data_IF_445121093014
#
_entry.id   IF_445121093014
#
_cell.length_a   1.000
_cell.length_b   1.000
_cell.length_c   1.000
_cell.angle_alpha   90.00
_cell.angle_beta   90.00
_cell.angle_gamma   90.00
#
_symmetry.space_group_name_H-M   'P 1'
#
loop_
_entity.id
_entity.type
_entity.pdbx_description
1 polymer ?
#
# COMPACT_ATOMS: atom_id res chain seq x y z
N UNK A 1 -6.45 -7.42 -21.58
CA UNK A 1 -7.60 -6.77 -21.67
C UNK A 1 -7.88 -5.98 -20.24
N UNK A 2 -8.90 -5.26 -20.01
CA UNK A 2 -9.06 -4.87 -18.66
C UNK A 2 -10.60 -5.41 -18.33
N UNK A 3 -10.45 -6.31 -17.43
CA UNK A 3 -12.09 -6.46 -16.93
C UNK A 3 -12.04 -6.12 -15.77
N UNK A 4 -13.73 -5.97 -15.51
CA UNK A 4 -14.28 -5.05 -14.46
C UNK A 4 -15.34 -6.37 -13.52
N UNK A 5 -14.48 -6.48 -12.14
CA UNK A 5 -15.48 -7.21 -11.49
C UNK A 5 -15.53 -6.89 -9.94
N UNK A 6 -16.42 -6.99 -9.48
CA UNK A 6 -17.15 -6.71 -8.07
C UNK A 6 -16.96 -7.95 -6.82
N UNK A 7 -16.14 -7.39 -5.81
CA UNK A 7 -15.89 -7.91 -4.55
C UNK A 7 -16.56 -7.50 -3.11
N UNK A 8 -17.13 -8.05 -2.15
CA UNK A 8 -17.72 -8.28 -0.85
C UNK A 8 -15.94 -7.76 -0.39
N UNK A 9 -16.19 -7.28 1.06
CA UNK A 9 -15.48 -6.62 1.48
C UNK A 9 -14.46 -7.51 2.04
N UNK A 10 -14.81 -8.61 2.40
CA UNK A 10 -13.93 -9.76 2.59
C UNK A 10 -12.64 -10.14 1.87
N UNK A 11 -13.41 -10.66 0.73
CA UNK A 11 -12.20 -11.05 -0.37
C UNK A 11 -11.61 -9.90 -0.95
N UNK A 12 -12.41 -8.62 -0.97
CA UNK A 12 -11.16 -7.37 -1.33
C UNK A 12 -10.32 -7.46 -0.65
N UNK A 13 -10.30 -6.97 0.55
CA UNK A 13 -9.08 -7.14 1.76
C UNK A 13 -8.47 -8.06 1.87
N UNK A 14 -8.99 -9.18 1.47
CA UNK A 14 -7.62 -10.12 1.65
C UNK A 14 -6.48 -10.18 0.07
N UNK A 15 -7.41 -9.77 -1.16
CA UNK A 15 -6.67 -9.30 -2.18
C UNK A 15 -5.74 -8.14 -1.87
N UNK A 16 -6.13 -7.28 -1.36
CA UNK A 16 -5.41 -5.71 -1.11
C UNK A 16 -3.86 -6.12 -0.28
N UNK A 17 -4.29 -6.88 0.47
CA UNK A 17 -3.58 -7.39 2.23
C UNK A 17 -2.22 -8.63 1.46
N UNK A 18 -2.36 -9.10 0.07
CA UNK A 18 -1.69 -10.53 0.17
C UNK A 18 -2.01 -11.86 0.37
N UNK A 19 -3.16 -11.95 1.36
CA UNK A 19 -3.56 -13.22 2.02
C UNK A 19 -4.45 -13.98 1.08
N UNK A 20 -5.01 -13.42 -0.29
CA UNK A 20 -5.52 -14.09 -1.24
C UNK A 20 -5.46 -13.70 -2.45
N UNK A 21 -4.50 -14.84 -3.18
CA UNK A 21 -3.67 -14.69 -4.67
C UNK A 21 -4.20 -15.30 -5.72
N UNK A 22 -5.48 -16.21 -5.20
CA UNK A 22 -6.61 -16.73 -6.62
C UNK A 22 -7.79 -16.38 -5.63
N UNK A 23 -8.62 -15.70 -6.81
CA UNK A 23 -10.39 -15.44 -7.09
C UNK A 23 -11.20 -16.41 -7.59
N UNK A 24 -11.76 -17.09 -6.93
CA UNK A 24 -12.68 -18.41 -7.27
C UNK A 24 -14.11 -17.92 -7.97
N UNK A 25 -14.30 -18.27 -8.83
CA UNK A 25 -15.62 -18.14 -9.96
C UNK A 25 -16.31 -19.40 -10.82
N UNK A 26 -17.64 -19.17 -10.99
CA UNK A 26 -17.95 -19.83 -12.46
C UNK A 26 -17.29 -19.13 -13.47
N UNK A 27 -16.81 -20.43 -14.43
CA UNK A 27 -16.45 -20.22 -15.77
C UNK A 27 -17.39 -20.01 -16.82
N UNK A 28 -18.56 -18.75 -16.50
CA UNK A 28 -19.51 -18.24 -16.99
C UNK A 28 -18.64 -17.44 -18.24
N UNK A 29 -19.36 -17.34 -19.46
CA UNK A 29 -19.28 -16.50 -21.00
C UNK A 29 -18.11 -15.08 -20.74
N UNK A 30 -18.71 -14.37 -19.44
CA UNK A 30 -17.28 -13.12 -18.85
C UNK A 30 -16.19 -13.91 -18.63
N UNK A 31 -15.97 -15.00 -17.68
CA UNK A 31 -14.86 -15.33 -17.16
C UNK A 31 -14.15 -15.92 -18.43
N UNK A 32 -14.93 -16.52 -19.22
CA UNK A 32 -14.39 -17.09 -20.10
C UNK A 32 -13.21 -16.65 -21.37
N UNK A 33 -12.95 -15.15 -21.33
CA UNK A 33 -12.72 -14.21 -22.10
C UNK A 33 -11.27 -13.81 -20.96
N UNK A 34 -11.08 -14.23 -20.17
CA UNK A 34 -10.21 -13.48 -19.32
C UNK A 34 -8.73 -14.58 -19.45
N UNK A 35 -7.85 -14.09 -19.93
CA UNK A 35 -6.49 -14.78 -20.27
C UNK A 35 -5.54 -14.54 -19.68
N UNK A 36 -4.38 -15.42 -19.23
CA UNK A 36 -3.16 -14.64 -19.05
C UNK A 36 -2.83 -13.23 -19.04
N UNK A 37 -2.58 -12.62 -18.49
CA UNK A 37 -1.85 -10.96 -18.68
C UNK A 37 -2.37 -10.28 -19.18
N UNK A 38 -4.30 -10.29 -18.89
CA UNK A 38 -5.07 -9.41 -18.64
C UNK A 38 -5.13 -8.99 -17.70
N UNK A 39 -5.69 -7.46 -17.24
CA UNK A 39 -5.71 -6.80 -15.51
C UNK A 39 -7.45 -6.70 -15.31
N UNK A 40 -7.53 -7.09 -14.25
CA UNK A 40 -8.94 -7.17 -13.56
C UNK A 40 -8.81 -5.84 -12.60
N UNK A 41 -10.01 -5.01 -12.78
CA UNK A 41 -10.10 -3.49 -11.72
C UNK A 41 -11.48 -4.52 -10.92
N UNK A 42 -10.94 -4.61 -9.77
CA UNK A 42 -12.07 -5.11 -8.21
C UNK A 42 -12.59 -3.54 -7.72
N UNK A 43 -14.20 -3.65 -7.42
CA UNK A 43 -14.19 -2.80 -7.10
C UNK A 43 -15.25 -3.47 -5.83
N UNK A 44 -14.70 -2.69 -4.60
CA UNK A 44 -15.15 -3.13 -4.04
C UNK A 44 -16.18 -2.89 -2.97
N UNK A 45 -17.59 -3.62 -2.39
CA UNK A 45 -19.15 -3.34 -2.24
C UNK A 45 -19.12 -3.08 -1.05
N UNK A 46 -20.20 -2.07 -0.71
CA UNK A 46 -21.44 -1.52 -1.55
C UNK A 46 -21.18 -0.65 -2.41
N UNK A 47 -20.37 0.56 -1.77
CA UNK A 47 -20.41 2.21 -2.31
C UNK A 47 -19.48 1.89 -4.00
N UNK A 48 -18.26 0.98 -4.12
CA UNK A 48 -17.63 0.98 -5.21
C UNK A 48 -16.53 1.76 -5.25
N UNK A 49 -16.29 2.75 -4.31
CA UNK A 49 -15.26 3.70 -4.39
C UNK A 49 -14.08 3.31 -4.55
N UNK A 50 -14.27 1.87 -3.26
CA UNK A 50 -12.61 1.58 -3.41
C UNK A 50 -12.23 0.47 -4.95
N UNK A 51 -11.29 0.79 -5.37
CA UNK A 51 -10.47 0.04 -6.38
C UNK A 51 -9.31 -0.75 -6.27
N UNK A 52 -9.34 -1.93 -6.86
CA UNK A 52 -7.81 -2.75 -6.54
C UNK A 52 -7.63 -3.21 -8.33
N UNK A 53 -6.67 -2.87 -9.11
CA UNK A 53 -5.68 -3.19 -10.01
C UNK A 53 -4.54 -4.29 -10.35
N UNK A 54 -5.41 -5.48 -10.39
CA UNK A 54 -4.60 -6.77 -10.36
C UNK A 54 -4.23 -7.11 -11.97
N UNK A 55 -2.80 -7.88 -12.04
CA UNK A 55 -2.46 -8.36 -13.25
C UNK A 55 -3.32 -10.34 -13.00
N UNK A 56 -3.35 -10.81 -14.02
CA UNK A 56 -3.86 -12.63 -14.17
C UNK A 56 -2.61 -13.11 -14.80
N UNK A 57 -2.30 -13.90 -13.61
CA UNK A 57 -0.98 -14.55 -13.85
C UNK A 57 -1.14 -15.92 -14.10
N UNK A 58 -2.15 -16.36 -13.55
CA UNK A 58 -2.50 -18.19 -14.06
C UNK A 58 -3.99 -18.43 -13.93
N UNK A 59 -4.34 -19.29 -14.71
CA UNK A 59 -5.49 -19.63 -14.93
C UNK A 59 -5.87 -21.21 -14.82
N UNK A 60 -6.79 -21.45 -13.49
CA UNK A 60 -7.36 -22.76 -13.07
C UNK A 60 -8.48 -23.50 -13.15
N UNK A 61 -8.77 -24.18 -14.13
CA UNK A 61 -9.73 -24.45 -14.69
C UNK A 61 -10.59 -25.78 -14.43
N UNK A 62 -11.57 -26.21 -13.91
CA UNK A 62 -12.31 -27.45 -13.47
C UNK A 62 -13.35 -27.27 -13.87
N UNK A 63 -14.16 -28.81 -13.82
CA UNK A 63 -15.61 -29.04 -13.08
C UNK A 63 -16.38 -28.87 -12.06
N UNK A 64 -15.42 -28.91 -11.20
CA UNK A 64 -16.08 -28.13 -9.84
C UNK A 64 -15.36 -28.12 -8.27
N UNK A 65 -15.69 -27.13 -7.80
CA UNK A 65 -14.89 -26.13 -7.15
C UNK A 65 -13.84 -27.16 -6.05
N UNK A 66 -14.44 -28.12 -5.47
CA UNK A 66 -13.73 -29.34 -5.45
C UNK A 66 -13.01 -29.91 -5.98
N UNK A 67 -12.60 -30.23 -7.67
CA UNK A 67 -11.66 -30.67 -8.41
C UNK A 67 -10.59 -29.51 -8.05
N UNK A 68 -11.19 -28.32 -8.52
CA UNK A 68 -10.23 -27.07 -8.00
C UNK A 68 -9.27 -26.98 -6.88
N UNK A 69 -9.98 -27.08 -5.95
CA UNK A 69 -9.46 -27.21 -4.64
C UNK A 69 -8.45 -28.38 -4.52
N UNK A 70 -8.84 -29.43 -4.84
CA UNK A 70 -7.96 -30.36 -5.04
C UNK A 70 -6.52 -30.35 -5.62
N UNK A 71 -6.23 -29.44 -6.85
CA UNK A 71 -5.47 -28.80 -7.51
C UNK A 71 -4.63 -27.71 -6.31
N UNK A 72 -5.15 -27.49 -5.70
CA UNK A 72 -4.62 -26.19 -5.39
C UNK A 72 -4.41 -26.06 -3.47
N UNK A 73 -4.90 -27.45 -2.82
CA UNK A 73 -4.50 -27.60 -1.50
C UNK A 73 -4.32 -29.13 -1.28
N UNK A 74 -3.39 -29.49 -0.49
CA UNK A 74 -3.37 -31.31 0.25
C UNK A 74 -3.95 -31.18 1.31
N UNK A 75 -5.54 -30.52 1.46
CA UNK A 75 -5.98 -30.91 3.26
C UNK A 75 -7.16 -31.48 3.07
N UNK A 76 -7.69 -32.38 2.86
CA UNK A 76 -8.85 -32.74 2.26
C UNK A 76 -10.16 -32.25 3.06
N UNK A 77 -9.77 -31.95 4.40
CA UNK A 77 -11.37 -31.13 5.09
C UNK A 77 -11.06 -30.11 4.55
N UNK A 78 -9.76 -29.35 4.50
CA UNK A 78 -9.75 -27.91 4.18
C UNK A 78 -10.53 -27.92 2.47
N UNK A 79 -10.22 -28.90 1.84
CA UNK A 79 -10.62 -28.68 0.58
C UNK A 79 -12.58 -28.88 0.01
N UNK A 80 -12.93 -29.68 1.50
CA UNK A 80 -14.59 -30.29 1.18
C UNK A 80 -15.20 -28.79 1.76
N UNK A 81 -14.66 -28.35 2.81
CA UNK A 81 -15.01 -27.09 3.78
C UNK A 81 -15.43 -26.30 2.80
N UNK A 82 -13.55 -25.84 1.60
CA UNK A 82 -14.06 -24.92 0.77
C UNK A 82 -14.68 -25.00 -0.16
N UNK A 83 -14.57 -26.18 -0.86
CA UNK A 83 -15.87 -26.65 -1.76
C UNK A 83 -17.45 -26.33 -1.68
N UNK A 84 -17.87 -26.44 0.14
CA UNK A 84 -19.25 -26.28 0.44
C UNK A 84 -19.51 -24.81 0.73
N UNK A 85 -18.51 -23.84 1.09
CA UNK A 85 -18.50 -22.40 1.00
C UNK A 85 -19.07 -22.01 -0.06
N UNK A 86 -18.18 -22.73 -1.21
CA UNK A 86 -18.82 -21.30 -2.56
C UNK A 86 -20.42 -21.72 -2.94
N UNK A 87 -20.74 -23.01 -2.59
CA UNK A 87 -22.43 -23.06 -2.32
C UNK A 87 -22.99 -22.45 -1.85
N UNK A 88 -22.99 -21.31 -1.20
CA UNK A 88 -23.33 -20.21 -0.42
C UNK A 88 -23.40 -18.94 -1.28
N UNK A 89 -22.76 -19.04 -2.80
CA UNK A 89 -23.10 -17.89 -3.74
C UNK A 89 -23.28 -18.75 -5.22
N UNK A 90 -23.05 -19.44 -5.45
CA UNK A 90 -23.43 -20.16 -6.27
C UNK A 90 -23.75 -21.69 -6.14
N UNK A 91 -25.14 -22.50 -6.96
CA UNK A 91 -25.92 -23.09 -7.21
C UNK A 91 -25.33 -24.51 -7.80
N UNK A 92 -25.51 -25.86 -7.76
CA UNK A 92 -24.61 -26.66 -8.43
C UNK A 92 -24.81 -26.99 -9.42
N UNK A 93 -25.98 -26.44 -10.20
CA UNK A 93 -27.06 -26.60 -11.09
C UNK A 93 -25.88 -25.83 -12.28
N UNK A 94 -25.27 -24.41 -11.82
CA UNK A 94 -24.66 -23.50 -12.56
C UNK A 94 -23.23 -24.28 -12.22
N UNK A 95 -22.52 -24.56 -11.19
CA UNK A 95 -21.34 -25.23 -11.43
C UNK A 95 -21.32 -26.41 -12.53
N UNK A 96 -22.47 -27.20 -12.39
CA UNK A 96 -22.50 -28.35 -13.37
C UNK A 96 -22.48 -27.55 -14.99
N UNK A 97 -23.48 -26.90 -14.80
CA UNK A 97 -23.37 -25.95 -16.59
C UNK A 97 -22.34 -25.36 -16.81
N UNK A 98 -21.59 -24.72 -15.97
CA UNK A 98 -20.27 -23.81 -16.71
C UNK A 98 -18.63 -23.99 -16.55
N UNK A 99 -19.01 -25.26 -15.38
CA UNK A 99 -17.34 -25.39 -14.73
C UNK A 99 -17.08 -24.09 -13.62
N UNK A 100 -15.43 -24.02 -13.46
CA UNK A 100 -15.05 -23.15 -12.25
C UNK A 100 -14.00 -22.76 -12.71
N UNK A 101 -13.36 -21.24 -12.20
CA UNK A 101 -12.38 -21.14 -12.75
C UNK A 101 -11.28 -20.42 -11.19
N UNK A 102 -10.60 -20.79 -11.49
CA UNK A 102 -9.51 -20.32 -10.26
C UNK A 102 -8.16 -19.31 -10.77
N UNK A 103 -8.76 -17.90 -10.88
CA UNK A 103 -7.76 -17.38 -11.28
C UNK A 103 -6.77 -16.14 -10.45
N UNK A 104 -5.31 -16.72 -10.72
CA UNK A 104 -3.89 -16.46 -10.59
C UNK A 104 -3.73 -15.01 -10.70
N UNK A 105 -3.77 -14.24 -9.25
CA UNK A 105 -3.97 -12.61 -9.47
C UNK A 105 -2.56 -12.10 -8.26
N UNK A 106 -1.63 -11.03 -9.16
CA UNK A 106 -0.81 -10.23 -8.35
C UNK A 106 -1.37 -8.89 -8.14
N UNK A 107 -0.82 -7.76 -7.44
CA UNK A 107 -1.34 -6.79 -7.14
C UNK A 107 -0.59 -6.01 -8.49
N UNK A 108 -1.22 -4.94 -9.60
CA UNK A 108 -0.63 -4.02 -9.97
C UNK A 108 0.34 -3.07 -10.26
N UNK A 109 1.43 -3.22 -10.31
CA UNK A 109 2.53 -2.09 -9.70
C UNK A 109 2.82 -1.35 -10.78
N UNK A 110 2.53 -1.61 -12.10
CA UNK A 110 3.12 -0.89 -13.51
C UNK A 110 3.29 1.20 -13.38
N UNK A 111 2.35 1.62 -12.30
CA UNK A 111 1.78 2.70 -12.31
C UNK A 111 2.82 3.62 -11.74
N UNK A 112 3.15 2.56 -9.98
CA UNK A 112 4.29 2.83 -9.33
C UNK A 112 5.64 2.51 -9.96
N UNK A 113 6.24 1.58 -10.16
CA UNK A 113 7.20 1.26 -11.18
C UNK A 113 7.41 2.74 -12.32
N UNK A 114 6.28 3.20 -12.92
CA UNK A 114 6.39 4.50 -14.05
C UNK A 114 7.20 5.50 -12.98
N UNK A 115 6.41 5.85 -12.17
CA UNK A 115 6.60 6.95 -11.37
C UNK A 115 7.68 6.79 -10.83
N UNK A 116 8.43 5.68 -9.89
CA UNK A 116 9.64 5.66 -9.55
C UNK A 116 10.48 6.07 -10.32
N UNK A 117 10.74 5.05 -11.87
CA UNK A 117 11.37 5.28 -12.88
C UNK A 117 11.82 7.27 -13.50
N UNK A 118 10.55 7.57 -13.47
CA UNK A 118 10.44 8.98 -13.65
C UNK A 118 11.03 10.60 -12.53
N UNK A 119 10.67 9.68 -11.34
CA UNK A 119 11.33 10.32 -10.49
C UNK A 119 12.82 10.77 -10.73
N UNK A 120 13.31 12.16 -10.25
CA UNK A 120 14.41 12.55 -10.58
C UNK A 120 15.42 12.44 -9.14
N UNK A 121 16.15 11.74 -9.15
CA UNK A 121 17.06 11.78 -7.41
C UNK A 121 17.75 12.97 -7.30
N UNK A 122 17.59 13.49 -6.37
CA UNK A 122 19.05 14.74 -5.58
C UNK A 122 19.70 14.69 -5.26
N UNK A 123 20.56 13.68 -5.07
CA UNK A 123 21.23 12.95 -4.19
C UNK A 123 21.99 11.23 -5.04
N UNK A 124 23.26 11.52 -4.68
CA UNK A 124 23.72 9.89 -4.95
C UNK A 124 22.67 9.07 -4.12
N UNK A 125 22.01 9.04 -2.76
CA UNK A 125 21.17 8.18 -2.19
C UNK A 125 20.21 7.96 -2.47
N UNK A 126 19.98 8.72 -2.80
CA UNK A 126 18.32 8.34 -3.90
C UNK A 126 18.32 7.45 -5.38
N UNK A 127 19.48 7.94 -5.97
CA UNK A 127 20.21 7.31 -7.10
C UNK A 127 20.77 5.81 -6.79
N UNK A 128 21.12 5.60 -5.77
CA UNK A 128 21.07 4.01 -5.39
C UNK A 128 20.35 3.77 -4.74
N UNK A 129 19.00 4.12 -3.84
CA UNK A 129 17.78 3.59 -3.24
C UNK A 129 16.82 3.47 -4.68
N UNK A 130 16.67 4.52 -6.03
CA UNK A 130 15.94 4.55 -6.87
C UNK A 130 16.42 3.07 -7.25
N UNK A 131 17.35 2.67 -7.52
CA UNK A 131 17.75 1.59 -8.73
C UNK A 131 17.43 -0.05 -7.90
N UNK A 132 17.39 0.27 -6.28
CA UNK A 132 17.27 -0.91 -5.58
C UNK A 132 14.82 -1.28 -5.66
N UNK A 133 14.71 -0.06 -5.16
CA UNK A 133 13.19 0.05 -5.40
C UNK A 133 12.71 -0.60 -6.74
N UNK A 134 13.49 -0.04 -7.69
CA UNK A 134 13.01 -0.81 -9.27
C UNK A 134 13.57 -2.36 -9.00
N UNK A 135 14.19 -2.74 -8.91
CA UNK A 135 14.69 -4.20 -8.79
C UNK A 135 13.49 -4.97 -7.92
N UNK A 136 13.40 -4.13 -6.56
CA UNK A 136 12.61 -4.77 -5.71
C UNK A 136 11.55 -5.06 -6.24
N UNK A 137 10.84 -4.11 -6.94
CA UNK A 137 9.28 -4.52 -7.84
C UNK A 137 9.71 -5.16 -8.79
N UNK A 138 10.62 -5.60 -9.37
CA UNK A 138 10.97 -6.17 -10.40
C UNK A 138 10.86 -8.14 -9.71
N UNK A 139 11.72 -7.94 -8.86
CA UNK A 139 12.17 -9.24 -8.07
C UNK A 139 10.86 -9.97 -6.87
N UNK A 140 9.94 -9.00 -6.65
CA UNK A 140 8.77 -9.64 -5.61
C UNK A 140 7.50 -9.32 -6.04
N UNK A 141 6.76 -10.43 -5.89
CA UNK A 141 5.07 -9.83 -6.12
C UNK A 141 3.98 -9.30 -5.11
N UNK A 142 5.00 -9.62 -3.90
CA UNK A 142 4.36 -8.46 -2.48
C UNK A 142 4.64 -7.53 -2.33
N UNK A 143 5.87 -6.79 -3.08
CA UNK A 143 6.31 -5.15 -2.40
C UNK A 143 5.27 -4.32 -1.56
N UNK A 144 3.99 -4.73 -2.21
CA UNK A 144 2.87 -3.59 -1.62
C UNK A 144 2.45 -4.12 -0.27
N UNK A 145 2.72 -4.95 0.49
CA UNK A 145 2.20 -5.94 1.59
C UNK A 145 3.13 -6.31 2.40
N UNK A 146 2.50 -6.33 3.84
CA UNK A 146 3.31 -6.83 5.04
C UNK A 146 3.38 -8.75 5.10
N UNK A 147 3.03 -9.08 3.70
CA UNK A 147 3.42 -10.46 3.41
C UNK A 147 4.95 -10.15 3.31
N UNK A 148 5.20 -9.53 2.37
CA UNK A 148 6.59 -8.90 2.62
C UNK A 148 7.66 -8.87 3.31
N UNK A 149 8.05 -10.04 4.33
CA UNK A 149 8.45 -9.76 5.22
C UNK A 149 9.88 -8.91 5.18
N UNK A 150 10.61 -8.67 4.53
CA UNK A 150 11.71 -8.87 4.06
C UNK A 150 11.95 -7.05 3.91
N UNK A 151 10.90 -6.01 3.52
CA UNK A 151 10.67 -4.70 3.07
C UNK A 151 9.77 -4.83 2.27
N UNK A 152 8.68 -3.64 2.44
CA UNK A 152 7.71 -3.52 1.96
C UNK A 152 7.33 -2.07 1.36
N UNK A 153 6.21 -1.48 0.58
CA UNK A 153 6.33 -0.25 0.30
C UNK A 153 5.91 0.24 1.34
N UNK A 154 6.35 1.77 1.46
CA UNK A 154 5.51 2.98 2.63
C UNK A 154 5.01 3.96 1.95
N UNK A 155 4.65 5.03 2.53
CA UNK A 155 4.18 6.12 1.91
C UNK A 155 4.20 7.06 2.92
N UNK A 156 5.00 8.14 2.68
CA UNK A 156 5.08 9.24 3.91
C UNK A 156 4.66 10.94 3.06
N UNK A 157 4.39 11.92 3.75
CA UNK A 157 4.36 13.15 3.75
C UNK A 157 5.01 13.95 4.58
N UNK A 158 5.24 15.25 4.01
CA UNK A 158 5.58 16.52 4.58
C UNK A 158 4.72 17.10 4.14
N UNK A 159 3.58 17.64 5.38
CA UNK A 159 2.65 18.63 5.10
C UNK A 159 2.99 19.98 5.68
N UNK A 160 2.81 20.61 5.25
CA UNK A 160 3.24 21.99 5.20
C UNK A 160 1.81 22.81 5.21
N UNK A 161 2.10 23.93 6.15
CA UNK A 161 0.92 24.85 6.07
C UNK A 161 1.21 25.98 5.03
N UNK A 162 -0.18 26.39 4.73
CA UNK A 162 0.14 27.45 3.72
C UNK A 162 0.69 28.52 3.28
N UNK A 163 1.79 28.83 4.06
CA UNK A 163 2.97 30.14 4.71
C UNK A 163 4.34 28.78 4.56
N UNK A 164 4.25 28.01 4.19
CA UNK A 164 5.19 26.89 3.78
C UNK A 164 6.08 27.12 5.20
N UNK A 165 5.87 27.66 6.54
CA UNK A 165 6.88 27.86 7.50
C UNK A 165 7.19 26.81 8.37
N UNK A 166 6.34 26.31 8.47
CA UNK A 166 5.77 24.98 9.58
C UNK A 166 5.32 23.70 8.88
N UNK A 167 5.55 22.69 9.51
CA UNK A 167 5.62 21.17 9.24
C UNK A 167 4.65 20.46 9.93
N UNK A 168 3.98 19.71 9.89
CA UNK A 168 2.76 18.75 10.54
C UNK A 168 3.25 17.53 10.79
N UNK A 169 3.36 17.38 12.28
CA UNK A 169 4.38 16.28 13.10
C UNK A 169 3.63 15.59 13.67
N UNK A 170 3.40 14.44 13.99
CA UNK A 170 3.28 13.24 14.95
C UNK A 170 4.32 12.93 15.99
N UNK A 171 3.48 12.34 17.09
CA UNK A 171 4.69 11.94 18.14
C UNK A 171 4.93 10.25 17.93
N UNK A 172 5.24 9.55 17.46
CA UNK A 172 4.96 8.06 16.83
C UNK A 172 5.26 7.34 18.36
N UNK A 173 4.92 6.23 18.56
CA UNK A 173 4.56 5.94 19.51
C UNK A 173 5.61 4.76 19.94
N UNK A 174 5.91 3.72 18.38
CA UNK A 174 6.66 2.97 18.64
C UNK A 174 8.00 3.44 18.28
N UNK A 175 8.64 4.38 17.87
CA UNK A 175 10.04 5.23 17.88
C UNK A 175 10.02 6.27 18.58
N UNK A 176 8.87 6.34 19.80
CA UNK A 176 9.27 7.20 20.89
C UNK A 176 9.89 8.89 20.21
N UNK A 177 9.74 8.92 18.72
CA UNK A 177 9.97 10.61 18.65
C UNK A 177 9.34 11.21 17.67
N UNK A 178 9.15 12.56 17.39
CA UNK A 178 8.39 13.54 16.57
C UNK A 178 8.60 13.05 15.18
N UNK A 179 7.94 12.33 14.23
CA UNK A 179 7.68 12.21 12.96
C UNK A 179 7.05 12.39 11.98
N UNK A 180 7.27 12.55 10.91
CA UNK A 180 6.41 13.05 9.84
C UNK A 180 5.16 12.07 9.30
N UNK A 181 4.39 12.25 9.01
CA UNK A 181 2.71 11.55 8.88
C UNK A 181 2.99 10.78 7.48
N UNK A 182 3.03 9.15 8.04
CA UNK A 182 2.98 7.86 6.68
C UNK A 182 2.23 6.86 7.36
N UNK A 183 2.06 6.04 6.15
CA UNK A 183 1.79 4.45 6.69
C UNK A 183 2.00 3.55 5.43
N UNK A 184 1.85 2.06 5.81
CA UNK A 184 2.21 1.08 4.70
C UNK A 184 1.38 0.96 3.66
N UNK A 185 1.64 1.04 2.57
CA UNK A 185 0.36 0.99 1.36
C UNK A 185 -0.39 -0.39 1.34
N UNK A 186 -0.14 -1.33 2.14
CA UNK A 186 -1.29 -2.58 2.37
C UNK A 186 -1.74 -2.68 1.54
N UNK A 187 -1.51 -3.15 0.30
CA UNK A 187 -1.85 -3.15 -1.32
C UNK A 187 -2.11 -2.17 -1.89
N UNK A 188 -2.25 -1.11 -1.73
CA UNK A 188 -2.75 0.32 -2.32
C UNK A 188 -1.44 0.37 -3.20
N UNK A 189 -1.63 0.78 -4.79
CA UNK A 189 -0.29 1.42 -5.26
C UNK A 189 -0.11 2.46 -5.54
N UNK A 190 -1.36 3.25 -5.51
CA UNK A 190 -1.38 4.64 -5.35
C UNK A 190 -0.70 4.99 -4.06
N UNK A 191 0.32 5.16 -3.90
CA UNK A 191 1.41 5.69 -2.83
C UNK A 191 1.07 7.63 -2.48
N UNK A 192 0.28 8.10 -3.89
CA UNK A 192 -0.11 9.56 -3.42
C UNK A 192 -1.20 9.80 -2.54
N UNK A 193 -2.36 8.49 -2.62
CA UNK A 193 -3.23 8.44 -1.83
C UNK A 193 -3.24 7.93 -0.57
N UNK A 194 -2.31 6.69 -0.63
CA UNK A 194 -2.07 6.52 0.94
C UNK A 194 -1.48 7.83 1.60
N UNK A 195 -0.48 8.90 1.20
CA UNK A 195 0.43 9.64 1.75
C UNK A 195 -1.08 10.55 2.71
N UNK A 196 -1.80 10.95 1.64
CA UNK A 196 -2.80 12.18 1.96
C UNK A 196 -4.13 10.91 3.01
N UNK A 197 -4.06 9.45 2.86
CA UNK A 197 -5.15 9.23 3.87
C UNK A 197 -4.58 8.97 4.95
N UNK A 198 -3.07 9.12 5.13
CA UNK A 198 -2.77 8.74 6.33
C UNK A 198 -2.28 9.79 6.91
N UNK A 199 -2.06 11.10 6.43
CA UNK A 199 -1.83 12.22 6.76
C UNK A 199 -3.30 13.10 7.76
N UNK A 200 -4.50 12.41 6.86
CA UNK A 200 -5.83 12.72 7.50
C UNK A 200 -6.31 11.72 8.86
N UNK A 201 -5.76 10.40 8.60
CA UNK A 201 -5.97 8.90 9.76
C UNK A 201 -5.26 9.74 10.87
N UNK A 202 -4.15 10.32 11.04
CA UNK A 202 -2.59 9.91 12.43
C UNK A 202 -3.40 11.88 12.56
N UNK A 203 -3.54 12.82 11.96
CA UNK A 203 -3.91 13.93 12.09
C UNK A 203 -4.89 14.53 12.55
N UNK A 204 -6.06 14.02 12.02
CA UNK A 204 -7.71 14.48 11.99
C UNK A 204 -7.94 15.46 11.03
N UNK A 205 -6.55 16.13 10.45
CA UNK A 205 -6.85 16.87 9.59
C UNK A 205 -7.97 16.70 8.10
N UNK A 206 -8.54 17.34 7.72
CA UNK A 206 -9.78 17.31 7.15
C UNK A 206 -9.03 17.63 5.08
N UNK A 207 -8.66 18.40 5.23
CA UNK A 207 -8.32 19.49 3.94
C UNK A 207 -6.91 19.31 3.51
N UNK A 208 -6.13 18.11 2.78
CA UNK A 208 -5.19 17.96 2.46
C UNK A 208 -5.14 18.13 1.00
N UNK A 209 -3.81 18.78 0.82
CA UNK A 209 -4.19 18.96 -0.99
C UNK A 209 -2.09 18.23 -1.52
N UNK A 210 -2.22 18.24 -2.37
CA UNK A 210 -0.91 17.94 -2.78
C UNK A 210 -0.16 19.14 -3.65
N UNK A 211 0.90 19.16 -3.24
CA UNK A 211 1.84 20.35 -3.76
C UNK A 211 2.04 20.07 -5.06
N UNK A 212 2.72 19.04 -5.25
CA UNK A 212 3.27 17.98 -6.27
C UNK A 212 2.24 16.60 -6.22
N UNK A 213 1.90 16.25 -7.65
CA UNK A 213 1.24 15.05 -7.51
C UNK A 213 2.33 13.74 -7.86
N UNK A 214 3.64 14.18 -8.18
CA UNK A 214 5.08 13.52 -8.09
C UNK A 214 5.50 13.15 -6.79
N UNK A 215 6.41 11.86 -6.66
CA UNK A 215 6.99 11.72 -6.12
C UNK A 215 8.19 12.84 -5.20
N UNK A 216 8.35 13.32 -4.22
CA UNK A 216 9.28 13.92 -4.17
C UNK A 216 10.00 13.66 -3.33
N UNK A 217 10.79 12.58 -2.67
CA UNK A 217 11.91 12.18 -2.37
C UNK A 217 11.23 10.75 -1.75
N UNK A 218 12.78 9.92 -2.37
CA UNK A 218 12.37 8.34 -1.65
C UNK A 218 13.79 8.12 -0.96
N UNK A 219 13.03 6.82 -0.18
CA UNK A 219 13.73 6.89 1.28
C UNK A 219 14.17 5.08 1.66
N UNK A 220 14.70 4.23 1.59
CA UNK A 220 14.99 2.83 2.35
C UNK A 220 15.26 3.11 3.79
N UNK A 221 14.23 2.96 4.42
CA UNK A 221 14.47 3.12 5.91
C UNK A 221 14.36 1.39 6.82
N UNK A 222 15.44 1.66 7.76
CA UNK A 222 15.90 0.09 8.09
C UNK A 222 14.18 0.10 9.37
N UNK A 223 13.81 -0.79 9.80
CA UNK A 223 13.34 -1.10 10.67
C UNK A 223 13.77 -2.11 11.67
N UNK A 224 13.82 -1.57 13.12
CA UNK A 224 14.81 -2.88 14.03
C UNK A 224 13.40 -3.62 14.45
N UNK A 225 13.43 -5.00 14.54
CA UNK A 225 13.26 -5.78 14.98
C UNK A 225 11.89 -5.55 16.40
N UNK A 226 10.66 -5.42 16.11
CA UNK A 226 10.03 -5.08 17.47
C UNK A 226 8.89 -6.10 17.84
N UNK A 227 7.95 -5.69 18.94
CA UNK A 227 6.86 -6.47 19.35
C UNK A 227 5.84 -5.48 19.15
N UNK A 228 4.81 -6.23 17.87
CA UNK A 228 3.29 -5.44 17.82
C UNK A 228 2.44 -6.32 17.92
N UNK A 229 1.29 -5.96 18.92
CA UNK A 229 -0.07 -6.67 19.49
C UNK A 229 0.51 -8.06 19.85
N UNK A 230 1.21 -8.40 20.71
CA UNK A 230 1.80 -9.22 21.18
C UNK A 230 2.56 -10.26 20.24
N UNK A 231 3.11 -9.67 18.97
CA UNK A 231 3.78 -10.80 18.38
C UNK A 231 5.08 -10.10 17.85
N UNK A 232 6.06 -10.65 17.78
CA UNK A 232 7.42 -10.01 17.29
C UNK A 232 7.47 -9.90 15.47
N UNK A 233 8.00 -8.84 15.51
CA UNK A 233 7.84 -8.62 14.35
C UNK A 233 9.78 -8.35 13.71
N UNK A 234 10.07 -9.41 12.71
CA UNK A 234 11.52 -9.75 12.22
C UNK A 234 11.94 -7.97 11.71
N UNK A 235 13.38 -7.66 11.68
CA UNK A 235 13.67 -6.28 11.40
C UNK A 235 13.59 -6.55 9.81
N UNK A 236 13.35 -5.35 8.74
CA UNK A 236 13.16 -5.15 7.74
C UNK A 236 13.24 -3.87 7.13
N UNK A 237 12.93 -3.67 5.26
CA UNK A 237 12.93 -2.00 5.48
C UNK A 237 11.63 -1.60 4.92
N UNK A 238 11.76 -0.56 4.71
CA UNK A 238 10.39 0.74 4.41
C UNK A 238 11.35 0.74 3.02
N UNK A 239 10.88 0.95 1.71
CA UNK A 239 11.09 1.14 0.77
C UNK A 239 9.68 2.87 0.39
N UNK A 240 10.50 3.73 1.20
CA UNK A 240 9.65 4.60 1.53
C UNK A 240 9.33 5.59 -0.20
N UNK A 241 8.39 6.24 -0.39
CA UNK A 241 8.11 7.30 -1.10
C UNK A 241 7.62 8.57 0.18
N UNK A 242 7.89 9.70 -0.44
CA UNK A 242 7.44 10.91 0.18
C UNK A 242 7.03 11.65 -0.96
N UNK A 243 5.76 12.69 -0.57
CA UNK A 243 5.23 13.44 -1.02
C UNK A 243 5.31 14.86 -0.14
N UNK A 244 4.71 16.27 -0.71
CA UNK A 244 4.66 17.06 -0.24
C UNK A 244 3.28 17.52 -0.55
N UNK A 245 2.63 17.73 0.85
CA UNK A 245 1.28 18.37 0.84
C UNK A 245 1.11 19.20 1.47
N UNK A 246 -0.33 19.99 1.05
CA UNK A 246 -0.39 21.26 1.82
C UNK A 246 -1.70 21.36 2.52
N UNK A 247 -1.88 21.89 3.74
CA UNK A 247 -3.03 21.96 4.65
C UNK A 247 -2.92 23.41 5.09
N UNK A 248 -4.24 23.47 6.27
CA UNK A 248 -4.42 24.47 6.91
C UNK A 248 -4.10 24.33 8.16
N UNK A 249 -2.92 25.44 9.15
CA UNK A 249 -2.76 25.33 10.02
C UNK A 249 -3.76 25.88 11.36
N UNK A 250 -5.11 26.10 10.77
CA UNK A 250 -5.85 26.39 11.69
C UNK A 250 -6.89 25.32 11.69
N UNK A 251 -7.05 24.16 10.87
CA UNK A 251 -7.69 23.18 10.92
C UNK A 251 -7.73 22.71 12.25
N UNK A 252 -8.43 22.10 12.76
CA UNK A 252 -8.66 21.09 14.29
C UNK A 252 -7.69 19.87 13.76
N UNK A 253 -6.79 19.66 14.71
CA UNK A 253 -6.06 18.58 14.72
C UNK A 253 -6.16 17.48 15.85
N UNK A 254 -6.25 16.13 16.07
CA UNK A 254 -6.38 15.38 17.15
C UNK A 254 -5.99 14.30 16.74
N UNK A 255 -4.64 13.32 17.63
CA UNK A 255 -4.34 11.91 17.83
C UNK A 255 -5.38 10.94 17.45
N UNK A 256 -4.02 10.32 16.83
CA UNK A 256 -5.20 8.76 16.50
C UNK A 256 -4.70 7.85 18.28
N UNK A 257 -5.38 7.61 18.54
CA UNK A 257 -4.41 6.98 20.31
C UNK A 257 -3.38 5.46 19.75
N UNK A 258 -3.85 4.98 19.28
CA UNK A 258 -3.26 3.48 18.84
C UNK A 258 -2.40 3.82 18.01
N UNK A 259 -1.97 4.91 17.40
CA UNK A 259 -0.59 4.74 17.08
C UNK A 259 0.99 6.14 17.23
N UNK A 260 0.11 7.23 17.70
CA UNK A 260 0.40 8.40 18.10
C UNK A 260 -0.25 8.67 19.45
N UNK A 261 0.90 9.94 20.30
CA UNK A 261 0.41 10.56 21.07
C UNK A 261 0.74 11.62 21.33
N UNK A 262 0.81 12.60 20.01
CA UNK A 262 0.96 13.94 20.42
C UNK A 262 1.02 14.52 18.30
N UNK A 263 0.30 15.58 18.28
CA UNK A 263 0.11 16.37 17.11
C UNK A 263 0.10 17.79 16.93
N UNK A 264 1.35 18.04 16.21
CA UNK A 264 1.74 19.81 16.22
C UNK A 264 2.29 20.30 14.51
N UNK A 265 1.99 21.35 15.02
CA UNK A 265 2.58 22.23 13.74
C UNK A 265 4.03 22.61 14.40
N UNK A 266 5.22 21.68 13.95
CA UNK A 266 6.63 22.43 14.12
C UNK A 266 7.35 23.64 13.09
N UNK A 267 8.19 24.68 13.44
CA UNK A 267 8.37 25.42 12.49
C UNK A 267 9.83 24.51 11.88
N UNK A 268 9.62 24.82 10.40
CA UNK A 268 11.02 24.36 9.70
C UNK A 268 12.81 24.11 10.04
N UNK A 269 12.71 25.38 10.83
CA UNK A 269 14.11 25.37 11.47
C UNK A 269 14.30 24.73 12.34
N UNK A 270 13.30 24.29 13.00
CA UNK A 270 13.32 23.44 14.47
C UNK A 270 13.19 22.22 14.27
N UNK A 271 12.91 21.16 12.85
CA UNK A 271 12.47 19.78 12.54
C UNK A 271 13.53 18.83 12.83
N UNK A 272 14.95 19.57 12.74
CA UNK A 272 16.13 18.81 12.53
C UNK A 272 16.39 18.35 14.82
N UNK A 273 16.11 19.54 15.16
CA UNK A 273 16.48 19.55 16.65
C UNK A 273 15.14 19.10 17.55
N UNK A 274 13.99 18.69 16.62
CA UNK A 274 12.81 18.13 16.89
C UNK A 274 12.33 16.55 17.35
N UNK A 275 13.08 15.90 16.23
CA UNK A 275 13.49 14.41 16.00
C UNK A 275 14.06 13.45 16.87
N UNK A 276 14.27 12.61 17.38
CA UNK A 276 15.29 11.97 18.54
C UNK A 276 15.86 11.02 17.46
N UNK A 277 15.27 10.96 16.26
CA UNK A 277 15.80 9.44 15.57
C UNK A 277 16.81 10.01 14.40
N UNK A 278 18.38 9.94 14.95
CA UNK A 278 19.54 10.51 14.02
C UNK A 278 19.62 10.52 12.29
N UNK A 279 19.55 9.23 12.45
CA UNK A 279 19.85 8.51 11.08
C UNK A 279 18.46 9.37 9.64
N UNK A 280 16.96 9.09 10.50
CA UNK A 280 15.89 9.96 9.89
C UNK A 280 16.14 11.51 9.47
N UNK A 281 16.78 12.21 10.70
CA UNK A 281 17.13 13.25 10.82
C UNK A 281 18.09 14.12 9.74
N UNK A 282 19.06 13.19 10.42
CA UNK A 282 20.45 13.27 9.26
C UNK A 282 20.11 12.83 7.52
N UNK A 283 19.60 11.49 6.87
CA UNK A 283 19.55 11.43 5.80
C UNK A 283 18.21 11.61 5.46
N UNK A 284 17.43 11.80 6.39
CA UNK A 284 15.73 12.07 5.86
C UNK A 284 15.62 13.35 5.47
N UNK A 285 15.25 14.02 6.62
CA UNK A 285 14.34 15.25 6.98
C UNK A 285 15.69 16.66 6.32
N UNK A 286 17.11 16.72 7.07
CA UNK A 286 17.85 16.95 6.14
C UNK A 286 18.00 17.68 4.54
N UNK A 287 18.09 16.24 3.90
CA UNK A 287 18.03 16.23 2.57
C UNK A 287 17.05 16.80 1.89
N UNK A 288 15.43 16.47 2.68
CA UNK A 288 14.14 16.72 2.12
C UNK A 288 14.26 18.13 2.06
N UNK A 289 14.25 18.70 3.62
CA UNK A 289 14.51 20.46 3.77
C UNK A 289 15.48 20.96 2.75
N UNK A 290 16.66 20.17 2.74
CA UNK A 290 17.45 21.28 1.67
C UNK A 290 17.05 21.36 0.07
N UNK A 291 16.25 19.98 -0.06
CA UNK A 291 15.84 20.23 -1.46
C UNK A 291 14.96 21.32 -1.81
N UNK A 292 13.82 21.07 -0.64
CA UNK A 292 12.40 22.00 -1.03
C UNK A 292 13.58 23.42 -0.82
N UNK A 293 14.17 23.86 -0.13
CA UNK A 293 14.77 25.41 -0.38
C UNK A 293 15.46 25.61 -2.01
N UNK A 294 16.68 24.57 -2.11
CA UNK A 294 16.48 24.38 -3.67
C UNK A 294 15.11 24.77 -4.82
N UNK A 295 14.24 24.28 -4.56
CA UNK A 295 13.24 23.95 -5.56
C UNK A 295 12.56 25.19 -5.19
N UNK A 296 12.31 26.18 -4.07
CA UNK A 296 11.85 27.36 -3.65
C UNK A 296 10.28 26.89 -3.13
N UNK A 297 10.64 25.56 -2.41
CA UNK A 297 9.01 25.56 -2.12
C UNK A 297 9.01 26.05 -0.70
N UNK A 298 9.85 26.23 -0.05
CA UNK A 298 10.19 27.17 0.98
C UNK A 298 11.23 28.20 1.05
#
# INVERSE_FOLDING_TARGET
>A
MLHKMKLKESPFERIKNGTKKIEFRLYDEKRQQIKIGDQIEFSKLPDLQEKLLVDVIELYKENTFEDLFRKLYSDEEEIVRKAKSMHEFYSIEKEQQYGVIGIGIKINVDNLKENIKNFKPYNEQEEVEKRIMLNYLNDFDDTLTRQNEYGHFTSSAFVLNKQRTKILMIYHKIYNSWAWVGGHSDGDSDLLYVAIKEAKEETGIKNVVPIFNNIYSIEIINVNGHEKKGKYVGSHVHLNVTYLLEADENEEIHIKEDENSGVKWVPINEILNTTSEQWVRDRVYAKIIDKMKKDKVI
#
